data_IF_983128880996
#
_entry.id   IF_983128880996
#
_cell.length_a   1.000
_cell.length_b   1.000
_cell.length_c   1.000
_cell.angle_alpha   90.00
_cell.angle_beta   90.00
_cell.angle_gamma   90.00
#
_symmetry.space_group_name_H-M   'P 1'
#
loop_
_entity.id
_entity.type
_entity.pdbx_description
1 polymer ?
#
# COMPACT_ATOMS: atom_id res chain seq x y z
N UNK A 1 -40.32 10.43 3.11
CA UNK A 1 -39.25 10.02 3.61
C UNK A 1 -39.57 8.25 3.67
N UNK A 2 -39.34 7.78 3.05
CA UNK A 2 -39.34 5.95 2.80
C UNK A 2 -38.00 5.81 2.18
N UNK A 3 -37.47 4.78 2.81
CA UNK A 3 -36.72 3.21 2.44
C UNK A 3 -34.99 3.87 1.71
N UNK A 4 -34.20 4.11 2.69
CA UNK A 4 -33.09 3.36 2.48
C UNK A 4 -33.04 1.49 2.47
N UNK A 5 -33.50 1.05 1.53
CA UNK A 5 -32.78 -0.35 1.37
C UNK A 5 -31.61 -0.74 1.58
N UNK A 6 -31.28 -1.44 2.61
CA UNK A 6 -30.03 -2.09 2.87
C UNK A 6 -29.48 -2.91 1.47
N UNK A 7 -28.58 -2.99 1.20
CA UNK A 7 -28.01 -3.54 0.12
C UNK A 7 -27.37 -5.03 0.80
N UNK A 8 -27.13 -6.07 0.61
CA UNK A 8 -26.71 -6.83 0.90
C UNK A 8 -25.58 -7.15 0.52
N UNK A 9 -24.64 -6.80 1.90
CA UNK A 9 -23.14 -6.94 1.45
C UNK A 9 -22.94 -8.59 1.29
N UNK A 10 -22.74 -8.82 -0.01
CA UNK A 10 -22.65 -10.34 -0.32
C UNK A 10 -20.93 -10.32 0.31
N UNK A 11 -21.37 -11.88 1.61
CA UNK A 11 -20.03 -12.58 2.20
C UNK A 11 -18.88 -12.78 0.97
N UNK A 12 -17.97 -11.99 1.02
CA UNK A 12 -16.57 -12.78 -0.01
C UNK A 12 -15.32 -12.59 1.72
N UNK A 13 -15.97 -13.87 2.18
CA UNK A 13 -15.32 -14.68 3.61
C UNK A 13 -13.39 -14.98 2.54
N UNK A 14 -12.78 -14.30 2.53
CA UNK A 14 -11.21 -15.05 3.07
C UNK A 14 -10.74 -14.44 4.40
N UNK A 15 -10.10 -15.75 4.60
CA UNK A 15 -9.67 -15.48 6.22
C UNK A 15 -8.26 -14.70 5.97
N UNK A 16 -8.66 -13.30 6.09
CA UNK A 16 -6.88 -12.19 6.50
C UNK A 16 -7.33 -12.02 8.07
N UNK A 17 -6.81 -12.57 9.02
CA UNK A 17 -6.69 -11.51 10.09
C UNK A 17 -7.18 -10.37 10.24
N UNK A 18 -6.78 -9.24 8.86
CA UNK A 18 -6.92 -8.15 9.05
C UNK A 18 -7.72 -7.64 7.82
N UNK A 19 -8.76 -6.72 7.77
CA UNK A 19 -9.38 -6.32 7.01
C UNK A 19 -9.30 -4.59 6.62
N UNK A 20 -8.79 -4.18 5.26
CA UNK A 20 -8.49 -3.12 5.29
C UNK A 20 -9.48 -2.74 3.93
N UNK A 21 -10.89 -1.60 4.39
CA UNK A 21 -11.43 -1.60 3.48
C UNK A 21 -11.73 0.23 3.44
N UNK A 22 -11.28 0.41 2.00
CA UNK A 22 -11.25 1.82 1.65
C UNK A 22 -12.68 2.06 0.60
N UNK A 23 -13.20 2.85 0.73
CA UNK A 23 -14.09 3.59 0.15
C UNK A 23 -13.91 5.36 0.06
N UNK A 24 -13.85 5.21 -1.64
CA UNK A 24 -13.37 6.42 -2.49
C UNK A 24 -14.75 6.56 -3.13
N UNK A 25 -15.07 7.91 -3.02
CA UNK A 25 -16.25 8.75 -4.28
C UNK A 25 -15.27 10.58 -4.42
N UNK A 26 -15.26 9.69 -5.67
CA UNK A 26 -15.03 10.97 -6.48
C UNK A 26 -16.25 12.18 -6.64
N UNK A 27 -16.32 13.39 -6.47
CA UNK A 27 -17.46 14.54 -6.83
C UNK A 27 -17.16 14.75 -8.28
N UNK A 28 -18.31 15.00 -8.85
CA UNK A 28 -18.96 15.85 -10.14
C UNK A 28 -17.65 17.34 -9.71
N UNK A 29 -17.53 17.98 -9.01
CA UNK A 29 -16.55 19.05 -8.96
C UNK A 29 -15.16 18.53 -9.18
N UNK A 30 -14.80 17.45 -8.49
CA UNK A 30 -12.93 17.21 -8.78
C UNK A 30 -12.62 16.45 -6.80
N UNK A 31 -13.66 17.02 -6.36
CA UNK A 31 -13.14 17.06 -4.88
C UNK A 31 -13.36 15.20 -4.45
N UNK A 32 -12.63 14.73 -3.71
CA UNK A 32 -12.63 13.06 -3.79
C UNK A 32 -12.86 12.63 -1.92
N UNK A 33 -13.91 12.48 -1.59
CA UNK A 33 -13.96 11.69 -0.20
C UNK A 33 -13.31 10.47 0.32
N UNK A 34 -12.48 10.20 1.02
CA UNK A 34 -11.29 9.02 1.33
C UNK A 34 -12.13 8.40 2.41
N UNK A 35 -12.18 6.98 2.42
CA UNK A 35 -12.17 6.60 4.04
C UNK A 35 -11.45 5.13 3.78
N UNK A 36 -10.59 4.68 5.46
CA UNK A 36 -10.00 3.95 5.43
C UNK A 36 -10.81 3.07 6.59
N UNK A 37 -10.88 2.06 6.46
CA UNK A 37 -11.41 1.03 7.67
C UNK A 37 -10.59 -0.31 7.81
N UNK A 38 -10.10 -0.27 8.98
CA UNK A 38 -9.02 -1.34 9.11
C UNK A 38 -9.74 -2.17 10.24
N UNK A 39 -9.93 -3.24 10.11
CA UNK A 39 -10.95 -4.24 11.11
C UNK A 39 -10.24 -5.95 11.45
N UNK A 40 -9.76 -5.64 12.98
CA UNK A 40 -8.83 -6.89 13.51
C UNK A 40 -8.80 -6.83 14.61
N UNK A 41 -8.07 -7.62 15.07
CA UNK A 41 -7.38 -7.91 16.84
C UNK A 41 -6.60 -6.71 17.43
N UNK A 42 -6.68 -6.20 18.63
CA UNK A 42 -5.70 -5.60 18.87
C UNK A 42 -4.24 -5.20 18.63
N UNK A 43 -3.85 -6.57 18.27
CA UNK A 43 -2.44 -6.66 17.99
C UNK A 43 -1.89 -5.97 16.46
N UNK A 44 -3.05 -6.50 15.95
CA UNK A 44 -3.02 -6.34 14.92
C UNK A 44 -3.13 -4.34 14.47
N UNK A 45 -4.20 -3.82 14.98
CA UNK A 45 -4.64 -2.91 14.75
C UNK A 45 -3.41 -1.46 14.98
N UNK A 46 -2.45 -1.79 16.06
CA UNK A 46 -1.77 -1.04 17.09
C UNK A 46 -0.10 -1.28 16.28
N UNK A 47 0.30 -2.28 15.50
CA UNK A 47 1.70 -2.72 14.84
C UNK A 47 2.04 -1.60 14.22
N UNK A 48 1.47 -0.61 13.71
CA UNK A 48 1.68 -0.19 12.18
C UNK A 48 2.59 -0.72 11.30
N UNK A 49 2.21 -1.94 10.62
CA UNK A 49 2.43 -2.26 9.35
C UNK A 49 1.71 -1.49 8.30
N UNK A 50 0.57 -0.91 8.44
CA UNK A 50 -0.27 -0.29 7.30
C UNK A 50 -0.85 0.97 8.48
N UNK A 51 -0.19 2.18 7.79
CA UNK A 51 -0.08 3.05 8.19
C UNK A 51 -1.44 3.82 7.63
N UNK A 52 -2.02 4.38 8.28
CA UNK A 52 -3.42 5.48 7.62
C UNK A 52 -2.36 6.50 7.90
N UNK A 53 -3.57 7.69 7.11
CA UNK A 53 -3.47 8.88 7.36
C UNK A 53 -3.65 9.66 8.33
N UNK A 54 -2.09 10.18 8.58
CA UNK A 54 -2.18 11.26 9.78
C UNK A 54 -3.02 12.21 9.85
N UNK A 55 -3.62 12.37 11.34
CA UNK A 55 -4.76 13.37 12.04
C UNK A 55 -3.78 14.91 11.61
N UNK A 56 -4.77 15.80 10.69
CA UNK A 56 -4.64 16.85 10.06
C UNK A 56 -5.80 17.62 10.15
N UNK A 57 -5.72 18.94 9.27
CA UNK A 57 -7.12 19.47 9.70
C UNK A 57 -8.29 19.17 8.46
N UNK A 58 -7.20 18.12 7.46
CA UNK A 58 -7.85 17.55 6.43
C UNK A 58 -8.28 16.14 6.59
N UNK A 59 -7.92 15.25 7.61
CA UNK A 59 -7.86 14.02 7.95
C UNK A 59 -8.38 13.83 9.59
N UNK A 60 -9.22 12.77 9.80
CA UNK A 60 -10.18 12.31 10.94
C UNK A 60 -9.55 11.08 10.99
N UNK A 61 -8.42 10.82 12.50
CA UNK A 61 -8.76 9.13 12.59
C UNK A 61 -9.48 9.08 13.61
N UNK A 62 -9.84 7.69 14.04
CA UNK A 62 -10.37 7.45 15.26
C UNK A 62 -10.12 5.63 15.50
N UNK A 63 -10.13 5.11 16.47
CA UNK A 63 -10.04 3.83 17.03
C UNK A 63 -11.82 3.78 18.22
N UNK A 64 -12.22 2.61 17.49
CA UNK A 64 -12.97 1.87 18.30
C UNK A 64 -13.43 0.63 18.73
N UNK A 65 -14.04 0.15 19.58
CA UNK A 65 -14.04 -0.93 20.13
C UNK A 65 -15.44 -1.65 19.75
N UNK A 66 -15.81 -3.05 18.75
CA UNK A 66 -17.04 -3.34 18.87
C UNK A 66 -16.62 -4.81 19.68
N UNK A 67 -17.49 -5.18 19.90
CA UNK A 67 -18.29 -6.65 20.28
C UNK A 67 -18.74 -7.57 19.38
N UNK A 68 -18.11 -8.42 18.71
CA UNK A 68 -18.55 -9.39 17.72
C UNK A 68 -18.50 -11.09 17.98
N UNK A 69 -19.22 -11.45 18.02
CA UNK A 69 -19.82 -13.01 18.98
C UNK A 69 -18.95 -13.18 19.93
N UNK A 70 -19.34 -12.39 20.69
CA UNK A 70 -18.27 -12.27 22.14
C UNK A 70 -16.96 -12.08 22.43
N UNK A 71 -16.38 -11.72 21.21
CA UNK A 71 -14.83 -11.34 20.72
C UNK A 71 -14.47 -9.99 20.60
N UNK A 72 -13.34 -9.14 20.73
CA UNK A 72 -13.39 -7.79 21.39
C UNK A 72 -12.95 -7.73 19.76
N UNK A 73 -13.37 -6.80 18.97
CA UNK A 73 -12.95 -6.19 17.61
C UNK A 73 -12.58 -4.54 17.44
N UNK A 74 -11.17 -4.51 17.39
CA UNK A 74 -11.01 -2.90 17.25
C UNK A 74 -10.92 -2.57 15.53
N UNK A 75 -11.52 -1.20 15.52
CA UNK A 75 -12.05 -0.79 14.20
C UNK A 75 -11.08 0.37 14.51
N UNK A 76 -10.21 0.65 12.91
CA UNK A 76 -9.66 2.44 13.17
C UNK A 76 -9.95 2.28 11.84
N UNK A 77 -10.67 4.08 11.67
CA UNK A 77 -11.55 4.22 10.57
C UNK A 77 -10.11 5.88 10.22
N UNK A 78 -9.98 6.26 9.42
CA UNK A 78 -9.73 7.40 8.54
C UNK A 78 -10.18 8.36 7.67
N UNK A 79 -10.94 9.08 7.83
CA UNK A 79 -11.63 10.11 6.44
C UNK A 79 -11.08 11.15 6.31
N UNK A 80 -10.86 11.86 5.15
CA UNK A 80 -10.54 13.02 4.96
C UNK A 80 -11.39 13.37 3.27
N UNK A 81 -11.17 14.69 3.19
CA UNK A 81 -11.83 14.87 1.46
C UNK A 81 -9.55 15.21 1.29
N UNK A 82 -10.12 15.17 -0.51
CA UNK A 82 -8.65 15.40 -1.42
C UNK A 82 -9.24 16.06 -2.16
N UNK A 83 -8.44 16.97 -2.31
CA UNK A 83 -8.71 18.35 -3.20
C UNK A 83 -7.76 18.02 -4.71
N UNK A 84 -6.35 17.83 -4.52
CA UNK A 84 -5.35 17.70 -5.37
C UNK A 84 -5.24 16.60 -5.88
N UNK A 85 -4.96 16.42 -7.09
CA UNK A 85 -4.60 15.76 -8.55
C UNK A 85 -3.51 14.56 -7.95
N UNK A 86 -2.77 14.76 -7.29
CA UNK A 86 -1.67 13.76 -6.56
C UNK A 86 -2.00 13.61 -4.95
N UNK A 87 -1.94 12.59 -4.63
CA UNK A 87 -1.43 12.13 -2.77
C UNK A 87 -0.87 10.80 -2.74
N UNK A 88 0.46 11.28 -1.93
CA UNK A 88 0.89 9.74 -1.12
C UNK A 88 0.35 9.91 0.04
N UNK A 89 0.18 8.11 0.55
CA UNK A 89 0.27 7.75 1.80
C UNK A 89 1.19 6.66 2.57
N UNK A 90 1.81 6.53 3.23
CA UNK A 90 1.72 7.81 4.37
C UNK A 90 2.33 8.85 4.67
N UNK A 91 3.21 8.98 3.26
CA UNK A 91 3.71 10.12 3.24
C UNK A 91 5.00 10.02 2.69
N UNK A 92 6.27 10.88 2.28
CA UNK A 92 7.24 10.06 1.58
C UNK A 92 8.75 9.74 2.55
N UNK A 93 7.90 10.00 3.83
CA UNK A 93 9.36 9.83 4.64
C UNK A 93 9.40 8.91 5.59
N UNK A 94 8.55 7.94 5.23
CA UNK A 94 8.76 6.13 5.90
C UNK A 94 9.50 5.16 5.25
N UNK A 95 10.72 5.13 5.20
CA UNK A 95 11.00 3.41 4.93
C UNK A 95 10.75 2.17 5.17
N UNK A 96 10.33 1.67 4.60
CA UNK A 96 9.87 0.25 4.65
C UNK A 96 8.26 0.02 5.21
N UNK A 97 7.59 1.42 4.43
CA UNK A 97 6.32 1.12 5.00
C UNK A 97 5.22 1.03 3.94
N UNK A 98 4.53 0.57 3.83
CA UNK A 98 3.68 -0.02 2.34
C UNK A 98 3.23 1.64 2.26
N UNK A 99 3.34 2.18 0.87
CA UNK A 99 2.87 3.36 0.47
C UNK A 99 1.67 2.63 -1.09
N UNK A 100 1.07 3.56 -1.03
CA UNK A 100 -0.32 3.92 -1.73
C UNK A 100 -1.18 4.94 -2.76
N UNK A 101 -0.19 5.90 -2.78
CA UNK A 101 -0.24 6.69 -3.65
C UNK A 101 -1.32 6.84 -4.55
N UNK A 102 -2.23 7.89 -4.65
CA UNK A 102 -3.76 7.99 -5.46
C UNK A 102 -2.93 9.14 -6.13
N UNK A 103 -3.87 9.17 -7.21
CA UNK A 103 -4.30 10.28 -8.80
C UNK A 103 -5.99 10.40 -8.87
N UNK A 104 -6.15 11.08 -9.02
CA UNK A 104 -7.53 11.38 -9.41
C UNK A 104 -7.20 12.90 -10.12
N UNK A 105 -7.78 12.75 -11.76
CA UNK A 105 -7.56 13.87 -12.88
C UNK A 105 -9.06 14.18 -12.88
N UNK A 106 -9.39 15.63 -13.73
CA UNK A 106 -10.82 15.36 -14.46
C UNK A 106 -10.16 16.29 -15.48
N UNK A 107 -10.71 15.81 -16.46
CA UNK A 107 -10.78 16.76 -18.01
C UNK A 107 -11.94 17.18 -18.16
N UNK A 108 -11.83 18.36 -18.70
CA UNK A 108 -13.32 19.26 -19.24
C UNK A 108 -12.76 18.89 -20.48
N UNK A 109 -13.46 18.34 -21.79
CA UNK A 109 -14.12 18.83 -23.29
C UNK A 109 -15.05 19.51 -23.39
N UNK A 110 -15.21 19.25 -24.96
CA UNK A 110 -16.57 20.49 -25.14
C UNK A 110 -17.78 19.53 -25.02
N UNK A 111 -18.10 18.25 -25.32
CA UNK A 111 -19.18 17.23 -24.46
C UNK A 111 -18.86 16.92 -23.54
N UNK A 112 -17.64 16.06 -23.01
CA UNK A 112 -17.65 15.22 -22.40
C UNK A 112 -16.85 15.54 -21.22
N UNK A 113 -17.09 15.64 -19.92
CA UNK A 113 -16.37 15.46 -19.10
C UNK A 113 -15.58 14.13 -18.29
N UNK A 114 -14.37 13.84 -18.38
CA UNK A 114 -13.60 12.80 -18.07
C UNK A 114 -13.03 12.86 -16.69
N UNK A 115 -13.26 11.63 -15.84
CA UNK A 115 -12.68 11.55 -14.47
C UNK A 115 -11.92 10.34 -14.62
N UNK A 116 -10.56 10.11 -14.04
CA UNK A 116 -9.38 9.67 -13.93
C UNK A 116 -9.34 9.21 -12.64
N UNK A 117 -9.46 8.04 -12.23
CA UNK A 117 -8.54 7.43 -10.78
C UNK A 117 -7.33 6.56 -10.75
N UNK A 118 -6.32 6.77 -10.45
CA UNK A 118 -5.81 5.34 -10.54
C UNK A 118 -4.93 5.62 -8.60
N UNK A 119 -4.93 4.32 -8.40
CA UNK A 119 -4.07 4.13 -6.71
C UNK A 119 -2.95 3.10 -6.97
N UNK A 120 -1.79 2.82 -6.83
CA UNK A 120 -0.72 2.21 -6.66
C UNK A 120 -0.21 2.07 -5.57
N UNK A 121 -0.49 0.49 -4.75
CA UNK A 121 0.19 -0.09 -3.95
C UNK A 121 1.67 -0.32 -4.24
N UNK A 122 2.76 0.24 -3.71
CA UNK A 122 4.38 -0.21 -4.25
C UNK A 122 5.09 -1.38 -3.59
N UNK A 123 5.20 -1.76 -4.88
CA UNK A 123 5.81 -2.88 -4.90
C UNK A 123 6.60 -3.12 -3.87
N UNK A 124 6.92 -4.29 -2.96
CA UNK A 124 8.05 -5.22 -1.98
C UNK A 124 9.27 -5.01 -2.16
N UNK A 125 9.16 -5.02 -3.54
CA UNK A 125 10.60 -6.06 -4.37
C UNK A 125 11.55 -7.11 -3.58
N UNK A 126 10.38 -7.92 -3.36
CA UNK A 126 10.95 -8.93 -2.56
C UNK A 126 11.95 -10.10 -2.61
N UNK A 127 11.63 -9.76 -4.25
CA UNK A 127 12.50 -11.55 -4.66
C UNK A 127 13.96 -10.96 -4.95
N UNK A 128 13.96 -9.29 -5.22
CA UNK A 128 15.39 -8.61 -5.18
C UNK A 128 16.35 -8.68 -3.67
N UNK A 129 15.49 -8.84 -2.59
CA UNK A 129 15.65 -8.45 -1.08
C UNK A 129 16.19 -10.26 -0.98
N UNK A 130 15.13 -10.73 -0.23
CA UNK A 130 14.84 -11.86 0.15
C UNK A 130 13.92 -12.50 -0.53
N UNK A 131 14.32 -13.27 -1.57
CA UNK A 131 13.69 -14.53 -2.40
C UNK A 131 12.99 -15.71 -1.66
N UNK A 132 13.43 -16.20 -0.44
CA UNK A 132 13.20 -17.79 0.38
C UNK A 132 11.65 -16.86 0.52
N UNK A 133 11.89 -15.64 1.07
CA UNK A 133 10.68 -15.40 2.32
C UNK A 133 9.31 -14.68 1.19
N UNK A 134 9.85 -14.61 -0.05
CA UNK A 134 8.48 -14.25 -1.39
C UNK A 134 8.36 -15.84 -1.52
N UNK A 135 9.03 -16.69 -1.88
CA UNK A 135 8.47 -17.94 -1.87
C UNK A 135 7.23 -18.79 -0.83
N UNK A 136 8.15 -18.26 0.10
CA UNK A 136 7.22 -18.94 1.97
C UNK A 136 6.20 -18.21 1.73
N UNK A 137 6.13 -16.94 1.35
CA UNK A 137 4.63 -15.83 1.36
C UNK A 137 3.89 -16.03 0.54
N UNK A 138 4.14 -16.53 -0.73
CA UNK A 138 3.98 -16.86 -2.38
C UNK A 138 3.22 -18.03 -1.91
N UNK A 139 3.49 -19.13 -1.69
CA UNK A 139 3.16 -20.78 -1.80
C UNK A 139 1.90 -20.63 -0.42
N UNK A 140 1.97 -19.91 1.07
CA UNK A 140 1.52 -19.98 1.86
C UNK A 140 1.69 -21.14 2.74
N UNK A 141 3.38 -21.64 2.53
CA UNK A 141 4.43 -22.42 3.37
C UNK A 141 4.44 -21.92 4.32
N UNK A 142 3.98 -22.18 5.60
CA UNK A 142 3.84 -22.07 6.53
C UNK A 142 5.11 -22.58 7.22
N UNK A 143 6.15 -21.93 7.68
CA UNK A 143 6.15 -22.01 8.99
C UNK A 143 8.14 -22.68 9.06
N UNK A 144 7.99 -23.63 8.51
CA UNK A 144 9.10 -25.19 8.41
C UNK A 144 10.10 -25.29 7.85
N UNK A 145 10.44 -24.23 7.17
CA UNK A 145 11.56 -23.68 6.81
C UNK A 145 11.94 -22.90 7.36
N UNK A 146 13.41 -22.39 7.80
CA UNK A 146 14.32 -21.90 8.48
C UNK A 146 15.14 -21.33 7.79
N UNK A 147 15.13 -21.78 6.32
CA UNK A 147 15.82 -21.03 5.39
C UNK A 147 16.29 -19.36 5.01
N UNK A 148 14.52 -19.24 4.79
CA UNK A 148 13.87 -17.64 4.52
C UNK A 148 14.47 -16.83 5.74
N UNK A 149 14.33 -17.37 6.76
CA UNK A 149 14.13 -16.45 7.83
C UNK A 149 15.91 -16.49 7.94
N UNK A 150 17.47 -17.21 7.91
CA UNK A 150 18.13 -17.11 7.42
C UNK A 150 18.68 -15.77 6.64
N UNK A 151 17.64 -16.35 5.83
CA UNK A 151 18.28 -14.82 4.23
C UNK A 151 17.29 -13.35 4.89
N UNK A 152 16.61 -13.57 5.60
CA UNK A 152 15.74 -12.28 5.95
C UNK A 152 17.05 -11.59 7.04
N UNK A 153 17.59 -12.55 7.76
CA UNK A 153 18.62 -11.97 8.51
C UNK A 153 20.24 -11.26 8.26
N UNK A 154 20.26 -12.27 7.21
CA UNK A 154 21.42 -11.71 6.01
C UNK A 154 20.92 -10.35 5.44
N UNK A 155 20.27 -10.74 5.16
CA UNK A 155 19.64 -9.22 4.55
C UNK A 155 19.38 -7.96 5.38
N UNK A 156 19.41 -8.54 6.98
CA UNK A 156 19.52 -7.21 7.43
C UNK A 156 20.85 -6.54 7.64
N UNK A 157 21.50 -7.62 8.13
CA UNK A 157 22.62 -7.63 8.52
C UNK A 157 23.75 -6.38 7.22
N UNK A 158 23.41 -7.48 6.30
CA UNK A 158 24.12 -6.74 5.29
C UNK A 158 24.00 -5.44 4.79
N UNK A 159 22.57 -4.71 4.57
CA UNK A 159 22.60 -4.06 4.45
C UNK A 159 22.42 -2.54 5.70
N UNK A 160 22.69 -3.01 7.23
CA UNK A 160 22.86 -2.67 8.21
C UNK A 160 24.44 -2.20 8.09
N UNK A 161 25.26 -3.12 7.77
CA UNK A 161 26.60 -2.78 7.60
C UNK A 161 27.09 -1.84 6.72
N UNK A 162 26.31 -1.81 5.49
CA UNK A 162 26.77 -1.18 4.33
C UNK A 162 26.21 0.43 4.89
N UNK A 163 25.56 0.84 5.19
CA UNK A 163 24.55 1.97 6.34
C UNK A 163 25.76 2.38 7.10
N UNK A 164 26.22 1.36 8.24
CA UNK A 164 27.14 1.62 9.01
C UNK A 164 28.43 2.11 8.60
N UNK A 165 28.58 1.24 7.55
CA UNK A 165 30.07 1.47 6.81
C UNK A 165 30.02 3.28 5.96
N UNK A 166 28.87 3.47 5.37
CA UNK A 166 28.91 4.83 5.52
C UNK A 166 29.22 6.00 5.97
N UNK A 167 29.10 5.55 7.26
CA UNK A 167 29.22 6.71 8.56
C UNK A 167 30.64 7.18 8.55
N UNK A 168 31.60 8.07 8.32
CA UNK A 168 32.73 8.74 8.21
C UNK A 168 32.50 8.82 9.83
N UNK A 169 32.53 8.59 10.81
CA UNK A 169 32.89 8.73 12.06
C UNK A 169 33.22 7.37 12.19
N UNK A 170 33.11 6.12 11.69
CA UNK A 170 33.31 4.93 11.95
C UNK A 170 34.39 3.91 10.86
N UNK A 171 35.74 4.57 11.30
CA UNK A 171 36.89 4.15 10.68
C UNK A 171 37.18 2.49 10.68
N UNK A 172 36.75 2.02 9.55
CA UNK A 172 36.86 0.48 9.34
C UNK A 172 37.99 0.12 8.94
N UNK A 173 39.31 -0.74 9.66
CA UNK A 173 40.65 -1.82 8.90
C UNK A 173 39.72 -1.60 7.25
N UNK A 174 41.09 -1.38 6.30
CA UNK A 174 40.61 -1.90 5.13
C UNK A 174 40.11 -3.55 4.98
N UNK A 175 39.06 -3.56 4.25
CA UNK A 175 39.10 -5.40 4.28
C UNK A 175 38.21 -5.64 5.33
N UNK A 176 37.51 -4.89 6.44
CA UNK A 176 36.87 -4.98 7.66
C UNK A 176 35.54 -5.24 7.19
N UNK A 177 35.13 -5.14 6.56
CA UNK A 177 33.81 -4.96 6.01
C UNK A 177 33.42 -6.21 5.48
N UNK A 178 34.00 -6.73 4.73
CA UNK A 178 33.93 -8.18 3.75
C UNK A 178 34.15 -9.35 4.84
N UNK A 179 35.37 -9.34 5.71
CA UNK A 179 35.64 -10.11 6.59
C UNK A 179 34.40 -10.35 7.74
N UNK A 180 34.07 -9.24 8.38
CA UNK A 180 32.20 -9.06 8.99
C UNK A 180 31.12 -10.14 8.39
N UNK A 181 30.99 -9.60 6.92
CA UNK A 181 29.78 -10.46 6.50
C UNK A 181 29.99 -11.67 6.13
N UNK A 182 31.39 -12.10 5.86
CA UNK A 182 31.81 -13.87 6.01
C UNK A 182 31.92 -14.16 6.89
N UNK A 183 31.68 -13.22 8.18
CA UNK A 183 32.07 -14.22 9.39
C UNK A 183 30.47 -14.27 10.43
N UNK A 184 29.95 -12.94 9.60
CA UNK A 184 27.94 -13.04 9.34
C UNK A 184 27.59 -14.74 8.54
N UNK A 185 27.70 -14.60 7.82
CA UNK A 185 27.08 -15.69 7.16
C UNK A 185 27.66 -16.81 7.27
N UNK A 186 29.00 -17.14 8.21
CA UNK A 186 29.77 -18.42 8.53
C UNK A 186 28.56 -18.97 9.82
N UNK A 187 28.33 -17.55 10.95
CA UNK A 187 27.70 -18.05 12.14
C UNK A 187 26.40 -18.64 11.68
N UNK A 188 25.30 -17.09 11.05
CA UNK A 188 24.30 -17.97 10.58
C UNK A 188 24.07 -19.27 10.03
N UNK A 189 24.57 -19.85 9.31
CA UNK A 189 25.03 -21.42 8.78
C UNK A 189 24.86 -22.64 9.87
N UNK A 190 25.20 -21.81 11.16
CA UNK A 190 25.75 -22.91 12.18
C UNK A 190 24.55 -22.78 13.27
N UNK A 191 23.63 -21.65 13.37
CA UNK A 191 23.48 -21.38 14.98
C UNK A 191 21.64 -21.98 14.56
N UNK A 192 20.94 -22.22 15.47
CA UNK A 192 19.38 -22.50 15.61
C UNK A 192 18.78 -21.12 15.41
N UNK A 193 17.97 -21.43 14.46
CA UNK A 193 16.83 -19.81 14.28
C UNK A 193 16.30 -19.57 15.30
N UNK A 194 15.54 -20.40 15.77
CA UNK A 194 14.33 -19.76 16.62
C UNK A 194 14.89 -19.35 18.18
N UNK A 195 16.26 -19.95 18.51
CA UNK A 195 17.74 -18.80 19.26
C UNK A 195 17.74 -17.42 19.20
N UNK A 196 18.06 -17.59 17.21
CA UNK A 196 18.55 -16.12 16.97
C UNK A 196 17.21 -15.06 16.82
N UNK A 197 16.36 -15.20 16.46
CA UNK A 197 15.09 -14.48 16.34
C UNK A 197 14.61 -14.21 18.11
N UNK A 198 14.93 -14.80 18.62
CA UNK A 198 14.14 -14.56 19.91
C UNK A 198 15.88 -13.28 20.90
N UNK A 199 16.90 -13.67 20.67
CA UNK A 199 17.75 -12.51 21.20
C UNK A 199 18.04 -11.45 20.30
N UNK A 200 17.93 -10.94 18.57
CA UNK A 200 16.96 -10.39 17.51
C UNK A 200 16.45 -9.10 18.25
N UNK A 201 14.98 -10.01 18.51
CA UNK A 201 13.73 -9.28 19.18
C UNK A 201 13.70 -8.37 20.65
N UNK A 202 15.11 -9.53 21.56
CA UNK A 202 14.53 -9.25 23.12
C UNK A 202 16.47 -8.69 23.48
N UNK A 203 17.53 -8.49 22.64
CA UNK A 203 19.12 -8.13 22.91
C UNK A 203 19.48 -8.65 21.90
N UNK A 204 19.47 -7.37 20.66
CA UNK A 204 20.27 -7.15 19.56
C UNK A 204 21.63 -6.76 19.96
N UNK A 205 21.73 -6.01 20.92
CA UNK A 205 23.04 -5.43 21.50
C UNK A 205 23.70 -7.13 22.15
N UNK A 206 23.49 -7.30 22.98
CA UNK A 206 23.72 -8.69 23.31
C UNK A 206 24.57 -9.87 22.29
N UNK A 207 23.31 -9.84 21.20
CA UNK A 207 23.55 -10.68 20.14
C UNK A 207 24.68 -10.41 19.29
N UNK A 208 25.25 -9.28 19.10
CA UNK A 208 25.65 -8.56 18.24
C UNK A 208 26.94 -8.55 19.27
N UNK A 209 27.10 -8.52 20.21
CA UNK A 209 28.50 -8.24 21.03
C UNK A 209 28.98 -9.78 21.08
N UNK A 210 28.01 -10.77 20.85
CA UNK A 210 28.76 -12.21 21.13
C UNK A 210 29.10 -12.63 19.67
N UNK A 211 28.33 -12.28 18.62
CA UNK A 211 28.96 -12.81 16.81
C UNK A 211 29.87 -11.73 17.06
N UNK A 212 30.19 -10.74 17.21
CA UNK A 212 31.55 -9.68 17.03
C UNK A 212 32.88 -9.72 17.68
N UNK A 213 32.33 -10.67 18.91
CA UNK A 213 33.22 -10.81 20.01
C UNK A 213 34.91 -11.24 19.34
N UNK A 214 35.05 -11.71 18.03
CA UNK A 214 36.45 -11.91 17.83
C UNK A 214 36.87 -11.46 16.94
N UNK A 215 36.01 -9.65 16.76
CA UNK A 215 36.53 -8.28 16.21
C UNK A 215 36.90 -7.44 17.29
N UNK A 216 36.80 -7.50 18.33
CA UNK A 216 36.21 -6.83 19.45
C UNK A 216 37.43 -5.90 19.76
N UNK A 217 38.82 -6.15 19.30
CA UNK A 217 40.48 -5.70 19.34
C UNK A 217 40.43 -4.51 18.30
N UNK A 218 39.76 -4.74 17.06
CA UNK A 218 39.75 -4.30 15.62
C UNK A 218 38.59 -3.48 15.52
N UNK A 219 37.69 -3.19 15.75
CA UNK A 219 36.31 -2.78 16.12
C UNK A 219 36.34 -1.13 16.82
N UNK A 220 35.77 0.04 16.62
CA UNK A 220 35.54 0.87 17.28
C UNK A 220 34.29 0.69 18.28
N UNK A 221 34.45 1.00 19.26
CA UNK A 221 33.79 1.13 20.74
C UNK A 221 32.23 1.32 20.31
N UNK A 222 31.79 2.06 19.53
CA UNK A 222 30.85 2.99 18.49
C UNK A 222 30.68 1.69 17.89
N UNK A 223 31.01 0.56 17.10
CA UNK A 223 30.76 0.08 15.90
C UNK A 223 29.27 -0.77 16.13
N UNK A 224 29.30 -1.44 17.40
CA UNK A 224 27.64 -2.24 17.70
C UNK A 224 26.38 -1.20 17.87
N UNK A 225 26.74 -0.06 18.29
CA UNK A 225 25.54 0.19 18.72
C UNK A 225 24.98 1.18 17.34
N UNK A 226 25.98 1.73 16.50
CA UNK A 226 25.60 1.84 15.29
C UNK A 226 25.28 1.21 14.08
N UNK A 227 25.90 0.03 14.28
CA UNK A 227 25.73 -1.03 13.31
C UNK A 227 24.12 -1.38 13.73
N UNK A 228 23.68 -1.64 15.21
CA UNK A 228 22.41 -2.04 15.37
C UNK A 228 21.19 -1.00 15.32
N UNK A 229 21.63 0.28 15.20
CA UNK A 229 20.70 1.37 14.70
C UNK A 229 20.55 0.93 13.51
N UNK A 230 21.55 0.83 12.81
CA UNK A 230 21.66 1.03 11.13
C UNK A 230 20.62 -0.14 10.25
N UNK A 231 20.62 -1.08 11.29
CA UNK A 231 19.60 -2.35 11.02
C UNK A 231 18.36 -1.98 11.10
N UNK A 232 17.71 -1.14 11.87
CA UNK A 232 16.45 -0.95 12.03
C UNK A 232 15.73 -0.63 11.21
N UNK A 233 16.30 -0.04 10.24
CA UNK A 233 15.13 0.50 8.60
C UNK A 233 14.81 -0.96 8.47
N UNK A 234 16.06 -1.94 8.02
CA UNK A 234 15.92 -3.13 6.94
C UNK A 234 15.17 -4.36 8.32
N UNK A 235 15.30 -3.82 9.36
CA UNK A 235 14.11 -4.92 10.48
C UNK A 235 12.91 -4.58 10.25
N UNK A 236 12.23 -3.29 10.45
CA UNK A 236 10.96 -2.80 9.93
C UNK A 236 10.89 -3.40 8.57
N UNK A 237 11.46 -3.18 7.44
CA UNK A 237 10.76 -3.51 5.90
C UNK A 237 10.33 -4.88 6.14
N UNK A 238 11.13 -5.90 7.04
CA UNK A 238 11.32 -7.33 6.84
C UNK A 238 9.70 -7.37 7.42
N UNK A 239 9.80 -6.59 8.61
CA UNK A 239 8.55 -7.14 9.71
C UNK A 239 7.22 -6.20 9.16
N UNK A 240 6.89 -5.85 8.48
CA UNK A 240 5.80 -4.84 7.36
C UNK A 240 5.62 -6.24 6.51
N UNK A 241 6.56 -6.78 5.64
CA UNK A 241 6.37 -7.69 4.91
C UNK A 241 5.68 -9.01 5.83
N UNK A 242 5.98 -9.69 7.06
CA UNK A 242 5.60 -10.06 7.68
C UNK A 242 4.20 -9.81 8.17
N UNK A 243 3.48 -8.63 8.49
CA UNK A 243 2.18 -8.68 8.98
C UNK A 243 1.57 -8.23 7.92
N UNK A 244 1.77 -8.20 7.03
CA UNK A 244 0.78 -7.33 5.82
C UNK A 244 0.46 -9.06 5.15
N UNK A 245 1.12 -9.89 5.71
CA UNK A 245 0.83 -11.53 4.71
C UNK A 245 -0.52 -12.08 4.69
N UNK A 246 -1.46 -11.68 6.39
CA UNK A 246 -2.46 -12.16 5.74
C UNK A 246 -3.47 -10.87 6.06
N UNK A 247 -2.84 -10.04 5.40
CA UNK A 247 -3.96 -8.50 5.54
C UNK A 247 -4.70 -8.79 3.86
N UNK A 248 -5.99 -8.35 4.54
CA UNK A 248 -7.20 -8.14 2.96
C UNK A 248 -7.43 -6.81 2.64
N UNK A 249 -6.82 -6.24 1.48
CA UNK A 249 -7.19 -4.83 0.88
C UNK A 249 -8.67 -5.15 0.27
N UNK A 250 -9.99 -4.36 0.55
CA UNK A 250 -11.01 -4.47 -0.09
C UNK A 250 -11.28 -2.88 -0.16
N UNK A 251 -11.38 -2.59 -2.00
CA UNK A 251 -11.47 -1.10 -2.49
C UNK A 251 -12.93 -1.15 -2.85
N UNK A 252 -13.73 -0.25 -2.80
CA UNK A 252 -15.23 0.52 -3.28
C UNK A 252 -15.06 1.89 -3.65
N UNK A 253 -15.13 2.11 -4.84
CA UNK A 253 -15.04 3.33 -5.47
C UNK A 253 -16.51 3.72 -6.21
N UNK A 254 -16.89 4.93 -6.05
CA UNK A 254 -18.00 5.31 -6.89
C UNK A 254 -17.27 6.98 -7.60
N UNK A 255 -17.75 6.96 -8.84
CA UNK A 255 -17.40 7.64 -9.75
C UNK A 255 -18.77 8.28 -10.54
N UNK A 256 -18.22 9.64 -10.83
CA UNK A 256 -19.31 10.57 -11.66
C UNK A 256 -19.56 9.90 -13.12
N UNK A 257 -20.48 9.92 -13.82
CA UNK A 257 -21.05 9.33 -14.69
C UNK A 257 -21.10 8.04 -15.17
N UNK A 258 -20.71 7.33 -16.02
CA UNK A 258 -20.51 6.51 -16.83
C UNK A 258 -18.98 5.85 -17.07
N UNK A 259 -18.66 4.39 -16.68
CA UNK A 259 -17.54 3.96 -16.32
C UNK A 259 -17.61 3.41 -18.13
N UNK A 260 -15.99 3.81 -18.59
CA UNK A 260 -15.39 3.62 -19.85
C UNK A 260 -14.26 2.48 -19.91
N UNK A 261 -13.54 2.62 -18.81
CA UNK A 261 -12.30 1.67 -18.59
C UNK A 261 -12.15 0.93 -17.17
N UNK A 262 -11.54 0.57 -16.74
CA UNK A 262 -11.56 -0.14 -15.09
C UNK A 262 -10.51 -2.06 -15.53
N UNK A 263 -9.96 -1.89 -14.38
CA UNK A 263 -9.48 -3.21 -14.25
C UNK A 263 -10.10 -3.48 -12.66
N UNK A 264 -11.59 -3.26 -12.41
CA UNK A 264 -12.35 -3.46 -11.16
C UNK A 264 -12.47 -4.83 -11.70
N UNK A 265 -12.46 -5.64 -10.32
CA UNK A 265 -12.63 -7.34 -9.75
C UNK A 265 -14.28 -7.57 -10.48
N UNK A 266 -14.87 -6.68 -9.97
CA UNK A 266 -16.46 -6.69 -9.88
C UNK A 266 -16.98 -4.71 -9.71
N UNK A 267 -18.23 -4.64 -10.81
CA UNK A 267 -19.06 -3.59 -10.56
C UNK A 267 -20.39 -3.73 -10.58
N UNK A 268 -20.70 -3.62 -9.06
CA UNK A 268 -22.23 -3.73 -8.19
C UNK A 268 -22.76 -2.52 -8.44
N UNK A 269 -23.57 -1.66 -9.45
CA UNK A 269 -24.53 -0.70 -9.72
C UNK A 269 -23.20 0.11 -10.32
N UNK A 270 -23.29 1.19 -9.59
CA UNK A 270 -22.60 2.44 -9.93
C UNK A 270 -21.21 2.52 -9.27
N UNK A 271 -20.85 1.15 -8.42
CA UNK A 271 -19.70 1.12 -7.64
C UNK A 271 -18.69 -0.13 -8.11
N UNK A 272 -17.64 0.76 -8.76
CA UNK A 272 -16.46 -0.41 -8.54
C UNK A 272 -15.61 -0.91 -7.35
N UNK A 273 -15.20 -2.52 -7.45
CA UNK A 273 -14.31 -3.29 -6.15
C UNK A 273 -13.52 -3.93 -6.68
N UNK A 274 -12.91 -3.80 -5.60
CA UNK A 274 -11.47 -4.61 -6.30
C UNK A 274 -11.15 -5.63 -4.47
N UNK A 275 -10.74 -6.72 -4.42
CA UNK A 275 -10.20 -7.72 -3.38
C UNK A 275 -8.91 -8.50 -3.45
N UNK A 276 -7.93 -7.60 -2.66
CA UNK A 276 -6.19 -8.31 -3.18
C UNK A 276 -5.52 -8.41 -1.75
N UNK A 277 -4.75 -9.11 -1.63
CA UNK A 277 -3.56 -9.42 -0.77
C UNK A 277 -2.19 -8.98 -1.07
N UNK A 278 -1.31 -9.40 -0.70
CA UNK A 278 0.03 -8.87 -0.32
C UNK A 278 0.68 -9.89 -1.62
N UNK A 279 0.25 -10.47 -2.03
CA UNK A 279 0.48 -11.17 -3.08
C UNK A 279 0.59 -10.33 -4.95
N UNK A 280 -0.07 -9.70 -4.95
CA UNK A 280 -0.34 -8.95 -6.01
C UNK A 280 0.66 -7.84 -6.21
N UNK A 281 1.15 -7.20 -4.59
CA UNK A 281 2.26 -6.36 -5.28
C UNK A 281 3.69 -6.17 -3.60
N UNK A 282 3.69 -7.95 -4.30
CA UNK A 282 4.90 -8.26 -3.18
C UNK A 282 6.36 -8.56 -3.87
N UNK A 283 6.34 -8.13 -5.12
CA UNK A 283 7.15 -7.78 -6.50
C UNK A 283 7.18 -6.53 -6.79
N UNK A 284 6.10 -6.46 -7.37
CA UNK A 284 6.01 -5.44 -8.87
C UNK A 284 4.85 -4.97 -7.64
N UNK A 285 4.60 -3.26 -8.47
CA UNK A 285 3.27 -2.13 -7.54
C UNK A 285 2.06 -3.00 -8.64
N UNK A 286 1.12 -2.93 -7.88
CA UNK A 286 0.41 -3.22 -8.05
C UNK A 286 -1.03 -1.76 -8.30
N UNK A 287 -1.37 -1.35 -9.41
CA UNK A 287 -2.18 -0.77 -9.68
C UNK A 287 -3.64 -0.66 -10.14
N UNK A 288 -4.54 -0.22 -9.32
CA UNK A 288 -5.95 0.09 -9.61
C UNK A 288 -6.33 1.04 -10.20
N UNK A 289 -7.06 0.91 -11.31
CA UNK A 289 -7.23 2.07 -12.46
C UNK A 289 -8.65 1.85 -13.00
N UNK A 290 -9.48 3.44 -13.11
CA UNK A 290 -10.49 3.66 -13.40
C UNK A 290 -10.87 4.69 -14.51
N UNK A 291 -11.81 4.96 -15.42
CA UNK A 291 -11.97 5.89 -15.94
C UNK A 291 -13.44 6.20 -15.98
N UNK A 292 -14.15 7.32 -15.94
CA UNK A 292 -15.85 7.53 -15.99
C UNK A 292 -15.98 8.98 -17.10
N UNK A 293 -17.00 8.69 -17.68
CA UNK A 293 -17.08 10.56 -18.59
C UNK A 293 -18.42 10.85 -18.02
N UNK A 294 -18.57 12.28 -18.13
CA UNK A 294 -20.17 12.61 -17.95
C UNK A 294 -20.41 13.36 -19.29
N UNK A 295 -21.31 13.32 -20.13
CA UNK A 295 -21.51 13.85 -21.25
C UNK A 295 -22.94 15.13 -20.47
N UNK A 296 -22.08 16.40 -20.93
CA UNK A 296 -23.39 17.90 -21.23
C UNK A 296 -24.18 17.46 -21.78
N UNK A 297 -25.50 17.66 -21.40
CA UNK A 297 -26.27 17.20 -21.43
C UNK A 297 -26.91 18.64 -22.45
N UNK A 298 -26.53 19.48 -21.76
CA UNK A 298 -26.71 20.90 -22.38
C UNK A 298 -26.04 21.34 -23.55
N UNK A 299 -24.78 20.59 -23.74
CA UNK A 299 -23.91 21.03 -24.80
C UNK A 299 -24.41 20.28 -26.05
N UNK A 300 -24.43 19.00 -25.62
CA UNK A 300 -25.66 18.15 -26.32
C UNK A 300 -26.73 18.41 -27.34
N UNK A 301 -27.91 18.94 -26.29
CA UNK A 301 -28.52 19.62 -27.10
C UNK A 301 -28.40 20.83 -27.99
N UNK A 302 -27.70 21.97 -27.35
CA UNK A 302 -27.32 22.97 -28.33
C UNK A 302 -26.98 22.46 -29.71
N UNK A 303 -25.75 21.41 -29.33
CA UNK A 303 -25.34 21.04 -31.14
C UNK A 303 -26.64 20.05 -31.79
N UNK A 304 -27.67 19.42 -31.22
CA UNK A 304 -28.76 18.93 -31.84
C UNK A 304 -29.40 20.15 -32.47
N UNK A 305 -30.00 21.60 -31.74
CA UNK A 305 -30.54 22.40 -32.05
C UNK A 305 -29.82 23.06 -33.30
N UNK A 306 -28.76 22.97 -32.92
CA UNK A 306 -27.78 23.90 -33.84
C UNK A 306 -27.95 23.45 -35.39
N UNK A 307 -27.61 22.04 -35.21
CA UNK A 307 -27.53 21.06 -36.48
C UNK A 307 -28.92 20.89 -36.98
N UNK A 308 -30.09 20.69 -36.72
CA UNK A 308 -31.26 20.89 -37.12
C UNK A 308 -32.06 21.87 -37.69
N UNK A 309 -31.30 23.02 -37.28
CA UNK A 309 -31.79 24.55 -37.84
C UNK A 309 -30.68 24.61 -38.91
N UNK A 310 -29.39 24.53 -39.00
CA UNK A 310 -28.92 24.58 -40.20
C UNK A 310 -29.04 23.62 -41.37
N UNK A 311 -30.00 21.86 -41.16
CA UNK A 311 -30.51 21.62 -41.78
C UNK A 311 -31.36 22.24 -42.20
N UNK A 312 -32.77 22.64 -42.24
CA UNK A 312 -33.56 23.33 -42.60
C UNK A 312 -33.50 24.67 -42.86
N UNK A 313 -32.67 25.07 -42.73
CA UNK A 313 -32.26 26.40 -43.82
C UNK A 313 -31.64 25.88 -45.04
N UNK A 314 -30.80 25.64 -45.16
CA UNK A 314 -30.54 24.09 -46.29
C UNK A 314 -32.15 23.69 -47.19
N UNK A 315 -32.44 22.47 -46.75
CA UNK A 315 -33.78 22.27 -47.46
C UNK A 315 -34.75 23.80 -47.44
N UNK A 316 -34.88 25.03 -46.86
CA UNK A 316 -35.64 25.99 -47.45
C UNK A 316 -34.94 26.73 -48.39
N UNK A 317 -33.62 26.59 -48.19
CA UNK A 317 -32.42 27.30 -49.52
C UNK A 317 -33.18 26.81 -50.98
N UNK A 318 -32.86 25.21 -50.97
CA UNK A 318 -33.32 24.10 -51.72
C UNK A 318 -34.79 24.41 -52.91
N UNK A 319 -35.81 24.62 -51.55
CA UNK A 319 -37.09 24.77 -51.92
C UNK A 319 -36.73 26.08 -52.69
N UNK A 320 -36.45 27.26 -52.20
CA UNK A 320 -36.63 28.65 -53.04
C UNK A 320 -35.93 28.41 -54.37
N UNK A 321 -34.89 27.69 -54.73
CA UNK A 321 -34.29 27.71 -55.69
C UNK A 321 -34.87 26.93 -56.48
N UNK A 322 -35.83 25.90 -56.07
CA UNK A 322 -36.40 24.81 -57.41
C UNK A 322 -38.14 25.93 -57.68
N UNK A 323 -37.99 26.93 -56.92
CA UNK A 323 -39.64 27.80 -57.92
C UNK A 323 -39.05 28.97 -58.09
#
# INVERSE_FOLDING_TARGET
MKNLRLLGLSLFLFCGCVEHLFFIRIFPEGQTEFIIRSTGDSTDIYDSDFLHPMDTQTWMTSITKEIRDDDPVWIKESKGFISTEYTSFPGDEHFGVQQYPMEVSKSIGWITTTYSYSQTFSGRGIYTKVPLLGEAIRNNEAADSTQWKTESFNYIIRNGLNTASLDTSLILPYGMEERLLTHFNNYLSRVDYEQLYTELTTNKFNLLHTILAPFSNELPVEFIPKLATAMIPFEHDIFVIMELQDDQFKFAIIMPGRIVETNADTLAGDTLKWSFGLNEFLNDSYTLQAQSIVISTTTFQKIVIFFTLLISLIFFSLWIKKR
#
